data_IF_941695907823
#
_entry.id   IF_941695907823
#
_cell.length_a   1.000
_cell.length_b   1.000
_cell.length_c   1.000
_cell.angle_alpha   90.00
_cell.angle_beta   90.00
_cell.angle_gamma   90.00
#
_symmetry.space_group_name_H-M   'P 1'
#
loop_
_entity.id
_entity.type
_entity.pdbx_description
1 polymer ?
#
# COMPACT_ATOMS: atom_id res chain seq x y z
N UNK A 1 4.87 14.20 9.39
CA UNK A 1 3.99 13.46 8.30
C UNK A 1 2.29 12.67 8.71
N UNK A 2 2.01 12.75 7.80
CA UNK A 2 0.54 12.04 7.70
C UNK A 2 0.60 10.28 7.69
N UNK A 3 0.15 9.53 9.19
CA UNK A 3 0.60 8.61 8.79
C UNK A 3 -0.69 7.74 9.42
N UNK A 4 -0.98 6.94 8.46
CA UNK A 4 -2.02 6.13 8.23
C UNK A 4 -2.44 4.47 9.05
N UNK A 5 -1.56 3.96 10.05
CA UNK A 5 -1.07 2.87 9.91
C UNK A 5 -2.04 2.31 11.01
N UNK A 6 -2.85 3.28 11.42
CA UNK A 6 -3.70 2.51 12.84
C UNK A 6 -4.72 2.34 12.17
N UNK A 7 -5.62 3.12 11.06
CA UNK A 7 -6.46 2.54 10.55
C UNK A 7 -6.43 1.68 9.36
N UNK A 8 -4.66 1.59 8.89
CA UNK A 8 -4.81 0.07 7.86
C UNK A 8 -4.23 -1.16 8.58
N UNK A 9 -4.76 -1.30 10.19
CA UNK A 9 -4.25 -2.49 10.46
C UNK A 9 -2.38 -2.75 10.71
N UNK A 10 -1.90 -1.83 10.91
CA UNK A 10 -0.64 -1.47 10.34
C UNK A 10 0.28 -2.12 9.06
N UNK A 11 -0.68 -1.95 8.01
CA UNK A 11 -0.27 -1.94 6.46
C UNK A 11 -0.33 -0.68 5.83
N UNK A 12 0.73 -0.20 5.46
CA UNK A 12 1.05 1.37 4.83
C UNK A 12 0.16 0.77 3.10
N UNK A 13 -0.73 1.48 2.71
CA UNK A 13 -1.32 1.19 1.29
C UNK A 13 -0.50 1.95 0.36
N UNK A 14 0.11 2.47 0.82
CA UNK A 14 1.30 3.40 -0.21
C UNK A 14 2.21 2.96 0.01
N UNK A 15 3.00 2.57 0.40
CA UNK A 15 4.11 1.95 0.20
C UNK A 15 4.20 0.49 0.17
N UNK A 16 3.02 -0.52 0.21
CA UNK A 16 2.98 -1.49 -0.04
C UNK A 16 2.01 -2.12 -0.92
N UNK A 17 1.30 -1.11 -1.75
CA UNK A 17 0.37 -1.30 -2.79
C UNK A 17 1.42 -0.87 -3.87
N UNK A 18 1.46 -1.89 -5.00
CA UNK A 18 2.02 -1.24 -6.29
C UNK A 18 1.25 0.10 -6.91
N UNK A 19 0.49 0.65 -6.58
CA UNK A 19 -0.37 1.54 -7.09
C UNK A 19 0.14 2.50 -6.31
N UNK A 20 0.19 2.67 -4.70
CA UNK A 20 0.59 3.57 -3.90
C UNK A 20 -0.91 4.12 -3.49
N UNK A 21 -2.05 3.42 -3.60
CA UNK A 21 -3.59 4.01 -3.46
C UNK A 21 -3.44 4.16 -2.18
N UNK A 22 -4.04 5.43 -1.41
CA UNK A 22 -4.26 6.04 -0.22
C UNK A 22 -6.42 5.96 -0.11
N UNK A 23 -6.93 5.27 -0.67
CA UNK A 23 -8.22 5.49 -0.76
C UNK A 23 -8.59 4.07 -1.15
N UNK A 24 -8.61 2.93 -1.29
CA UNK A 24 -9.67 1.64 -1.16
C UNK A 24 -8.58 1.05 -2.40
N UNK A 25 -8.90 -0.02 -2.83
CA UNK A 25 -8.26 -1.11 -3.61
C UNK A 25 -8.66 -0.32 -4.64
N UNK A 26 -7.93 -0.93 -5.98
CA UNK A 26 -7.69 -0.92 -7.44
C UNK A 26 -8.71 -1.61 -8.08
N UNK A 27 -9.18 -2.38 -7.22
CA UNK A 27 -10.16 -3.73 -8.73
C UNK A 27 -9.04 -4.77 -8.72
N UNK A 28 -8.08 -4.56 -8.86
CA UNK A 28 -7.12 -5.43 -9.81
C UNK A 28 -6.62 -6.29 -8.89
N UNK A 29 -7.40 -7.44 -8.08
CA UNK A 29 -7.22 -7.89 -6.79
C UNK A 29 -8.09 -9.46 -7.33
N UNK A 30 -7.22 -10.57 -7.29
CA UNK A 30 -8.07 -11.58 -7.72
C UNK A 30 -7.35 -12.74 -6.23
N UNK A 31 -8.60 -13.57 -6.23
CA UNK A 31 -8.07 -14.69 -5.32
C UNK A 31 -7.00 -13.89 -3.81
N UNK A 32 -6.57 -12.55 -3.43
CA UNK A 32 -6.17 -12.18 -2.23
C UNK A 32 -4.68 -11.70 -3.35
N UNK A 33 -4.24 -11.81 -4.63
CA UNK A 33 -2.94 -11.60 -5.03
C UNK A 33 -3.50 -10.28 -5.71
N UNK A 34 -2.26 -9.66 -6.39
CA UNK A 34 -2.48 -8.21 -6.59
C UNK A 34 -2.28 -8.57 -8.29
N UNK A 35 -2.74 -7.81 -9.12
CA UNK A 35 -2.34 -8.05 -10.81
C UNK A 35 -1.12 -8.08 -11.63
N UNK A 36 -0.50 -6.80 -10.01
CA UNK A 36 1.00 -6.33 -11.02
C UNK A 36 1.67 -7.28 -9.76
N UNK A 37 2.77 -8.04 -10.71
CA UNK A 37 3.89 -8.78 -9.88
C UNK A 37 5.18 -7.87 -9.35
N UNK A 38 5.87 -8.13 -8.50
CA UNK A 38 6.94 -7.42 -7.77
C UNK A 38 8.44 -8.11 -8.53
N UNK A 39 9.35 -7.57 -9.80
CA UNK A 39 10.10 -7.76 -10.47
C UNK A 39 11.32 -7.64 -8.81
N UNK A 40 12.00 -8.66 -8.33
CA UNK A 40 13.57 -9.02 -7.52
C UNK A 40 14.48 -8.46 -8.60
N UNK A 41 15.35 -7.35 -8.47
CA UNK A 41 16.26 -6.95 -9.26
C UNK A 41 17.57 -7.48 -8.49
N UNK A 42 18.62 -7.81 -9.12
CA UNK A 42 20.08 -7.86 -8.85
C UNK A 42 20.16 -6.54 -8.86
N UNK A 43 21.99 -6.31 -7.59
CA UNK A 43 22.69 -5.22 -7.97
C UNK A 43 22.83 -4.36 -9.14
N UNK A 44 22.82 -5.06 -10.29
CA UNK A 44 23.06 -4.33 -11.72
C UNK A 44 21.42 -4.31 -11.81
N UNK A 45 20.31 -3.97 -11.72
CA UNK A 45 19.04 -4.00 -12.29
C UNK A 45 18.52 -4.93 -12.93
N UNK A 46 19.13 -6.11 -12.85
CA UNK A 46 18.22 -7.28 -14.11
C UNK A 46 16.96 -8.09 -13.45
N UNK A 47 16.44 -7.77 -13.36
CA UNK A 47 15.27 -8.95 -13.29
C UNK A 47 16.00 -10.45 -12.88
N UNK A 48 15.87 -10.61 -11.96
CA UNK A 48 16.55 -11.81 -11.14
C UNK A 48 15.09 -13.17 -10.92
N UNK A 49 13.69 -12.30 -10.61
CA UNK A 49 12.85 -13.33 -10.22
C UNK A 49 11.61 -12.26 -10.33
N UNK A 50 10.46 -12.91 -10.52
CA UNK A 50 9.33 -11.98 -11.04
C UNK A 50 8.10 -13.03 -9.57
N UNK A 51 8.01 -12.32 -8.77
CA UNK A 51 6.85 -12.70 -8.18
C UNK A 51 5.67 -12.84 -7.88
N UNK A 52 4.11 -13.38 -7.74
CA UNK A 52 2.88 -13.09 -6.88
C UNK A 52 3.15 -12.71 -6.27
N UNK A 53 2.64 -11.00 -5.68
CA UNK A 53 2.52 -10.41 -4.46
C UNK A 53 0.93 -10.40 -4.21
N UNK A 54 0.84 -10.18 -2.47
CA UNK A 54 -0.58 -9.99 -1.81
C UNK A 54 -1.09 -8.66 -1.91
N UNK A 55 -2.23 -8.40 -2.56
CA UNK A 55 -2.76 -7.42 -2.28
C UNK A 55 -2.93 -6.59 -0.90
N UNK A 56 -2.26 -5.19 -1.28
CA UNK A 56 -2.06 -4.84 0.23
C UNK A 56 -3.27 -4.26 0.78
N UNK A 57 -4.38 -3.97 -0.03
CA UNK A 57 -5.77 -3.86 0.42
C UNK A 57 -6.20 -5.38 0.90
N UNK A 58 -6.28 -5.97 0.80
CA UNK A 58 -7.00 -7.42 0.45
C UNK A 58 -6.28 -7.93 2.23
N UNK A 59 -4.96 -7.70 2.27
CA UNK A 59 -4.32 -7.82 3.49
C UNK A 59 -4.75 -6.91 4.60
N UNK A 60 -5.18 -5.91 4.58
CA UNK A 60 -5.38 -4.53 5.14
C UNK A 60 -6.77 -5.14 5.61
N UNK A 61 -8.19 -5.60 4.79
CA UNK A 61 -9.68 -5.88 4.48
C UNK A 61 -9.59 -7.05 5.17
N UNK A 62 -8.33 -7.93 5.84
CA UNK A 62 -8.48 -9.32 6.49
C UNK A 62 -8.25 -9.16 7.90
N UNK A 63 -7.00 -8.32 7.95
CA UNK A 63 -6.65 -7.60 9.38
C UNK A 63 -7.97 -6.99 10.10
N UNK A 64 -8.56 -5.96 9.88
CA UNK A 64 -9.69 -5.45 10.12
C UNK A 64 -10.55 -5.90 10.04
N UNK A 65 -10.86 -7.46 9.46
CA UNK A 65 -12.51 -8.30 9.61
C UNK A 65 -11.81 -9.02 10.81
N UNK A 66 -11.03 -9.35 11.26
CA UNK A 66 -9.96 -9.78 12.16
C UNK A 66 -10.34 -9.07 13.50
N UNK A 67 -10.35 -7.73 13.39
CA UNK A 67 -10.03 -6.91 14.28
C UNK A 67 -11.67 -5.80 14.41
N UNK A 68 -12.37 -6.97 14.04
CA UNK A 68 -13.97 -6.38 14.27
C UNK A 68 -13.81 -4.63 13.72
N UNK A 69 -12.91 -4.07 13.29
CA UNK A 69 -12.77 -2.56 12.73
C UNK A 69 -13.26 -2.41 11.03
N UNK A 70 -13.97 -3.00 10.50
CA UNK A 70 -14.24 -3.02 9.18
C UNK A 70 -14.89 -1.31 8.96
N UNK A 71 -15.72 -0.54 9.87
CA UNK A 71 -15.80 0.83 9.18
C UNK A 71 -14.29 1.83 9.13
N UNK A 72 -13.12 1.15 9.64
CA UNK A 72 -12.34 2.14 9.22
C UNK A 72 -11.49 1.83 7.94
N UNK A 73 -12.14 0.40 6.91
CA UNK A 73 -12.00 0.50 5.73
C UNK A 73 -12.48 1.45 4.56
N UNK A 74 -13.61 1.58 5.16
CA UNK A 74 -14.52 2.73 4.35
C UNK A 74 -14.36 4.57 4.76
N UNK A 75 -13.48 4.60 5.56
CA UNK A 75 -13.37 5.80 5.59
C UNK A 75 -12.32 6.77 4.78
N UNK A 76 -12.90 8.23 4.44
CA UNK A 76 -12.25 8.85 3.35
C UNK A 76 -10.93 9.32 3.78
N UNK A 77 -10.18 9.53 3.65
CA UNK A 77 -8.84 10.06 4.25
C UNK A 77 -8.26 11.13 2.92
N UNK A 78 -8.53 12.25 3.26
CA UNK A 78 -8.22 13.23 2.56
C UNK A 78 -6.74 13.47 1.70
N UNK A 79 -6.59 13.83 0.35
CA UNK A 79 -5.10 13.94 -0.47
C UNK A 79 -4.06 14.35 0.46
N UNK A 80 -3.04 13.75 0.82
CA UNK A 80 -2.02 13.77 1.37
C UNK A 80 -1.50 15.08 0.90
N UNK A 81 -1.07 16.09 1.56
CA UNK A 81 -0.36 17.48 0.94
C UNK A 81 1.23 17.28 0.92
N UNK A 82 1.55 16.91 -0.37
CA UNK A 82 2.81 16.43 -0.83
C UNK A 82 3.75 17.86 -1.02
N UNK A 83 3.35 19.23 -0.93
CA UNK A 83 4.22 19.82 -0.76
C UNK A 83 5.00 20.77 -0.01
N UNK A 84 4.80 19.81 1.62
CA UNK A 84 5.24 19.78 3.20
C UNK A 84 6.28 19.26 3.18
N UNK A 85 6.29 17.98 2.17
CA UNK A 85 8.30 17.59 1.98
C UNK A 85 9.31 18.16 1.62
N UNK A 86 9.51 19.27 2.05
CA UNK A 86 10.53 20.33 0.68
C UNK A 86 11.39 19.16 0.91
N UNK A 87 12.04 18.99 -0.77
CA UNK A 87 13.47 18.24 -0.85
C UNK A 87 14.33 18.54 0.39
N UNK A 88 14.95 17.70 0.85
CA UNK A 88 16.44 18.22 2.05
C UNK A 88 16.76 19.54 0.88
N UNK A 89 16.77 20.92 1.00
CA UNK A 89 17.76 21.74 0.88
C UNK A 89 18.54 21.68 1.02
N UNK A 90 19.91 21.01 -0.25
CA UNK A 90 21.53 20.85 0.38
C UNK A 90 21.96 22.03 0.86
N UNK A 91 22.47 21.49 2.47
CA UNK A 91 23.15 22.45 3.05
C UNK A 91 24.35 23.05 2.54
#
# INVERSE_FOLDING_TARGET
GECILFETAGICPITRCAKGLLNGPCGGCFDGKCEVPIDVRDDNGKVIQTLDQDCAWYMIYDRLKRASKINLFRKYRPPKKRAISGSPRQL
#
